data_IF_550304735243
#
_entry.id   IF_550304735243
#
_cell.length_a   1.000
_cell.length_b   1.000
_cell.length_c   1.000
_cell.angle_alpha   90.00
_cell.angle_beta   90.00
_cell.angle_gamma   90.00
#
_symmetry.space_group_name_H-M   'P 1'
#
loop_
_entity.id
_entity.type
_entity.pdbx_description
1 polymer ?
#
# COMPACT_ATOMS: atom_id res chain seq x y z
N UNK A 1 18.42 34.15 8.65
CA UNK A 1 17.09 34.39 6.99
C UNK A 1 16.36 33.27 7.51
N UNK A 2 15.11 33.46 7.72
CA UNK A 2 13.83 33.34 7.58
C UNK A 2 13.67 32.39 6.24
N UNK A 3 13.23 31.40 5.39
CA UNK A 3 12.87 30.71 4.39
C UNK A 3 11.87 30.31 4.43
N UNK A 4 11.15 31.97 4.00
CA UNK A 4 9.61 31.84 3.34
C UNK A 4 9.38 30.95 1.84
N UNK A 5 9.32 29.10 2.40
CA UNK A 5 9.09 28.56 1.68
C UNK A 5 7.73 28.52 1.07
N UNK A 6 7.69 29.42 -0.29
CA UNK A 6 5.99 29.24 -0.39
C UNK A 6 4.91 28.26 -0.59
N UNK A 7 3.69 28.57 0.22
CA UNK A 7 3.02 27.43 0.36
C UNK A 7 2.68 27.26 -0.56
N UNK A 8 2.25 27.57 -1.58
CA UNK A 8 1.38 27.28 -3.03
C UNK A 8 2.68 26.16 -3.65
N UNK A 9 4.17 26.25 -3.57
CA UNK A 9 5.23 25.40 -4.21
C UNK A 9 4.81 24.12 -3.52
N UNK A 10 5.26 24.47 -1.76
CA UNK A 10 4.84 22.89 -1.37
C UNK A 10 3.79 22.18 -1.65
N UNK A 11 2.26 22.86 -1.99
CA UNK A 11 0.73 21.89 -2.12
C UNK A 11 0.91 21.18 -3.48
N UNK A 12 1.93 22.18 -4.32
CA UNK A 12 1.68 21.86 -5.87
C UNK A 12 2.78 20.83 -6.09
N UNK A 13 4.07 20.66 -5.22
CA UNK A 13 5.33 19.31 -4.71
C UNK A 13 4.53 18.49 -4.66
N UNK A 14 3.61 18.72 -3.51
CA UNK A 14 3.11 17.76 -2.33
C UNK A 14 1.68 17.10 -3.60
N UNK A 15 1.03 17.54 -4.26
CA UNK A 15 0.04 17.06 -5.31
C UNK A 15 0.47 16.67 -6.32
N UNK A 16 1.81 16.69 -6.99
CA UNK A 16 2.78 16.26 -7.80
C UNK A 16 3.13 14.90 -7.71
N UNK A 17 3.55 14.43 -6.48
CA UNK A 17 3.88 12.80 -6.54
C UNK A 17 3.05 12.53 -6.03
N UNK A 18 2.19 12.79 -5.65
CA UNK A 18 0.59 12.07 -4.99
C UNK A 18 0.11 11.34 -5.96
N UNK A 19 0.08 12.03 -7.35
CA UNK A 19 -0.43 11.93 -8.77
C UNK A 19 0.15 10.63 -9.19
N UNK A 20 1.49 10.71 -9.04
CA UNK A 20 2.60 9.71 -9.47
C UNK A 20 2.35 8.16 -8.98
N UNK A 21 2.11 8.50 -7.73
CA UNK A 21 1.55 7.13 -7.01
C UNK A 21 -0.01 6.46 -7.11
N UNK A 22 -0.80 7.43 -7.49
CA UNK A 22 -2.16 7.23 -7.77
C UNK A 22 -1.73 6.79 -9.46
N UNK A 23 -0.89 6.90 -9.84
CA UNK A 23 -0.78 6.87 -11.40
C UNK A 23 -0.38 5.15 -11.57
N UNK A 24 0.45 4.85 -10.65
CA UNK A 24 0.90 3.95 -10.24
C UNK A 24 -0.12 2.73 -9.99
N UNK A 25 -1.09 3.08 -9.13
CA UNK A 25 -1.78 2.33 -8.45
C UNK A 25 -2.86 1.92 -9.60
N UNK A 26 -3.49 3.09 -10.62
CA UNK A 26 -3.97 2.75 -11.70
C UNK A 26 -3.88 1.92 -12.33
N UNK A 27 -2.43 2.14 -12.62
CA UNK A 27 -2.02 1.31 -13.91
C UNK A 27 -1.93 -0.14 -13.28
N UNK A 28 -1.24 -0.05 -11.62
CA UNK A 28 -1.39 -1.90 -11.04
C UNK A 28 -3.14 -2.30 -10.97
N UNK A 29 -3.76 -1.49 -10.66
CA UNK A 29 -5.32 -2.35 -10.63
C UNK A 29 -5.53 -2.90 -12.51
N UNK A 30 -5.60 -1.55 -13.36
CA UNK A 30 -5.86 -1.92 -14.58
C UNK A 30 -4.86 -2.70 -15.43
N UNK A 31 -3.99 -3.20 -15.36
CA UNK A 31 -2.36 -4.45 -15.09
C UNK A 31 -1.76 -3.76 -16.38
N UNK A 32 -1.84 -2.09 -16.60
CA UNK A 32 -0.76 -1.30 -17.76
C UNK A 32 0.20 -1.18 -17.43
N UNK A 33 1.17 -2.24 -17.26
CA UNK A 33 2.51 -2.75 -17.12
C UNK A 33 3.01 -1.45 -18.15
N UNK A 34 2.69 -1.41 -19.43
CA UNK A 34 3.66 -0.55 -20.25
C UNK A 34 3.47 1.01 -19.40
N UNK A 35 2.22 1.58 -19.00
CA UNK A 35 2.06 2.97 -18.24
C UNK A 35 3.10 2.79 -16.83
N UNK A 36 3.39 1.70 -16.33
CA UNK A 36 4.33 1.34 -15.01
C UNK A 36 5.85 1.58 -15.65
N UNK A 37 6.23 1.47 -16.80
CA UNK A 37 7.28 1.28 -17.33
C UNK A 37 7.94 2.83 -18.02
N UNK A 38 6.74 3.53 -18.22
CA UNK A 38 6.87 4.86 -18.96
C UNK A 38 6.85 5.59 -17.59
N UNK A 39 6.15 5.50 -16.56
CA UNK A 39 6.39 6.39 -14.62
C UNK A 39 8.02 6.42 -15.06
N UNK A 40 8.42 4.87 -14.69
CA UNK A 40 9.46 4.71 -14.44
C UNK A 40 10.90 5.00 -15.30
N UNK A 41 10.30 5.35 -16.39
CA UNK A 41 11.59 6.21 -17.69
C UNK A 41 11.31 7.35 -16.99
N UNK A 42 10.00 8.01 -17.16
CA UNK A 42 10.12 9.76 -16.54
C UNK A 42 10.63 10.02 -15.32
N UNK A 43 10.40 9.34 -14.49
CA UNK A 43 10.74 9.92 -13.34
C UNK A 43 12.94 9.55 -12.83
N UNK A 44 13.44 8.48 -13.38
CA UNK A 44 14.35 7.87 -13.28
C UNK A 44 15.73 9.25 -14.25
N UNK A 45 15.03 9.83 -14.72
CA UNK A 45 16.40 10.57 -15.50
C UNK A 45 15.87 12.18 -14.75
N UNK A 46 15.40 12.36 -13.67
CA UNK A 46 15.47 13.75 -13.03
C UNK A 46 15.93 13.72 -11.55
N UNK A 47 17.25 14.31 -11.53
CA UNK A 47 17.70 13.83 -10.66
C UNK A 47 17.03 14.39 -8.84
N UNK A 48 16.30 13.79 -8.45
CA UNK A 48 15.31 14.43 -7.25
C UNK A 48 15.16 12.78 -6.36
N UNK A 49 15.14 13.21 -5.18
CA UNK A 49 15.33 12.06 -3.94
C UNK A 49 13.48 11.65 -4.19
N UNK A 50 12.83 12.41 -4.39
CA UNK A 50 11.17 11.98 -4.98
C UNK A 50 11.06 11.04 -6.06
N UNK A 51 11.30 11.77 -7.35
CA UNK A 51 11.70 11.00 -8.79
C UNK A 51 11.91 9.54 -8.87
N UNK A 52 13.37 9.57 -8.15
CA UNK A 52 14.00 8.14 -7.50
C UNK A 52 13.24 7.23 -6.66
N UNK A 53 12.70 7.65 -5.94
CA UNK A 53 11.97 6.65 -5.12
C UNK A 53 10.72 6.14 -5.73
N UNK A 54 9.74 7.32 -6.30
CA UNK A 54 8.88 7.29 -7.25
C UNK A 54 9.45 6.52 -8.73
N UNK A 55 10.26 6.22 -9.05
CA UNK A 55 10.61 5.41 -10.10
C UNK A 55 11.12 4.05 -9.70
N UNK A 56 11.37 3.96 -8.68
CA UNK A 56 11.71 2.53 -8.21
C UNK A 56 10.53 1.79 -7.21
N UNK A 57 9.37 2.93 -7.19
CA UNK A 57 8.02 2.35 -6.76
C UNK A 57 7.14 1.61 -7.94
N UNK A 58 7.68 2.21 -9.13
CA UNK A 58 6.70 1.72 -10.74
C UNK A 58 7.72 0.91 -10.74
N UNK A 59 9.07 0.47 -10.93
CA UNK A 59 9.80 -0.55 -11.38
C UNK A 59 9.54 -2.20 -10.45
N UNK A 60 8.87 -1.84 -9.24
CA UNK A 60 8.75 -2.90 -8.18
C UNK A 60 7.84 -3.70 -8.74
N UNK A 61 6.72 -2.93 -9.55
CA UNK A 61 5.33 -3.49 -10.23
C UNK A 61 5.41 -4.55 -11.34
N UNK A 62 6.48 -3.70 -11.98
CA UNK A 62 6.74 -4.43 -13.34
C UNK A 62 8.06 -5.59 -13.67
N UNK A 63 9.07 -4.92 -12.45
CA UNK A 63 10.08 -5.99 -12.73
C UNK A 63 10.80 -6.34 -10.99
N UNK A 64 11.97 -6.58 -10.85
CA UNK A 64 12.38 -7.12 -9.56
C UNK A 64 13.19 -6.00 -9.39
N UNK A 65 13.23 -5.53 -7.94
CA UNK A 65 13.90 -4.32 -7.69
C UNK A 65 15.45 -5.07 -7.32
N UNK A 66 16.89 -4.65 -7.58
CA UNK A 66 17.83 -5.34 -7.22
C UNK A 66 17.98 -5.29 -5.14
N UNK A 67 19.19 -6.11 -5.11
CA UNK A 67 19.33 -5.76 -3.11
C UNK A 67 19.82 -4.88 -3.29
N UNK A 68 20.38 -3.95 -3.71
CA UNK A 68 20.91 -2.64 -3.58
C UNK A 68 19.53 -1.56 -3.42
N UNK A 69 18.41 -1.81 -4.71
CA UNK A 69 17.42 -1.01 -4.49
C UNK A 69 16.40 -1.29 -3.28
N UNK A 70 16.65 -2.24 -2.72
CA UNK A 70 15.68 -3.04 -1.90
C UNK A 70 16.29 -1.93 -0.59
N UNK A 71 17.33 -2.62 -0.47
CA UNK A 71 18.09 -1.87 0.66
C UNK A 71 18.33 -0.20 0.81
N UNK A 72 17.89 0.37 -0.33
CA UNK A 72 17.99 1.93 -0.70
C UNK A 72 16.73 2.67 -0.21
N UNK A 73 15.70 1.84 -0.29
CA UNK A 73 14.57 2.40 0.32
C UNK A 73 14.24 1.89 1.57
N UNK A 74 14.67 0.76 1.99
CA UNK A 74 14.41 0.29 3.25
C UNK A 74 15.11 1.06 4.26
N UNK A 75 16.73 1.70 3.60
CA UNK A 75 17.51 2.93 4.65
C UNK A 75 16.86 4.22 4.48
N UNK A 76 16.22 4.46 3.65
CA UNK A 76 15.08 5.86 3.22
C UNK A 76 14.30 5.59 4.42
N UNK A 77 13.55 4.71 4.05
CA UNK A 77 12.41 4.75 5.51
C UNK A 77 12.71 4.84 6.82
N UNK A 78 13.84 3.72 7.08
CA UNK A 78 14.31 3.76 8.49
C UNK A 78 14.55 4.88 8.85
N UNK A 79 15.55 5.51 8.20
CA UNK A 79 16.20 7.26 8.52
C UNK A 79 15.20 8.19 8.73
N UNK A 80 13.96 8.13 8.12
CA UNK A 80 12.80 8.91 8.35
C UNK A 80 12.29 9.33 9.68
N UNK A 81 12.77 10.31 10.49
CA UNK A 81 11.70 10.01 11.84
C UNK A 81 10.49 9.66 11.90
N UNK A 82 9.71 11.08 11.04
CA UNK A 82 8.41 11.29 10.93
C UNK A 82 8.00 10.60 9.31
N UNK A 83 7.04 9.70 9.18
CA UNK A 83 6.74 9.37 7.88
C UNK A 83 5.28 10.27 7.33
N UNK A 84 5.34 11.05 6.07
CA UNK A 84 4.27 12.16 5.67
C UNK A 84 3.76 10.87 4.92
N UNK A 85 2.38 11.23 3.69
CA UNK A 85 1.82 10.86 2.52
C UNK A 85 2.78 9.78 2.08
N UNK A 86 4.18 11.05 1.61
CA UNK A 86 5.08 10.37 0.70
C UNK A 86 5.39 9.30 0.94
N UNK A 87 6.22 8.61 2.14
CA UNK A 87 6.65 7.24 3.00
C UNK A 87 5.46 6.44 2.86
N UNK A 88 4.41 6.81 3.03
CA UNK A 88 3.25 5.99 3.06
C UNK A 88 2.97 5.19 1.66
N UNK A 89 3.09 5.85 0.64
CA UNK A 89 2.83 5.65 -0.63
C UNK A 89 4.17 4.85 -1.10
N UNK A 90 5.14 5.22 -0.66
CA UNK A 90 6.57 4.42 -1.12
C UNK A 90 6.45 3.22 -0.46
N UNK A 91 5.97 3.44 0.83
CA UNK A 91 5.86 2.21 1.50
C UNK A 91 4.74 0.88 0.97
N UNK A 92 3.97 1.18 0.75
CA UNK A 92 2.64 0.51 -0.06
C UNK A 92 2.91 -0.22 -1.02
N UNK A 93 3.64 0.90 -2.24
CA UNK A 93 4.18 0.33 -3.49
C UNK A 93 5.72 -0.48 -3.61
N UNK A 94 6.21 -0.21 -2.29
CA UNK A 94 7.57 -1.07 -2.24
C UNK A 94 7.75 -2.57 -1.27
N UNK A 95 6.38 -2.84 -0.28
CA UNK A 95 6.29 -3.35 0.67
C UNK A 95 6.96 -4.76 0.57
N UNK A 96 7.25 -5.42 -0.60
CA UNK A 96 8.15 -7.03 -0.95
C UNK A 96 9.38 -6.38 -0.98
N UNK A 97 9.96 -5.32 -0.89
CA UNK A 97 11.23 -5.37 -0.88
C UNK A 97 12.00 -4.34 -0.03
N UNK A 98 11.18 -3.91 0.99
CA UNK A 98 11.65 -3.50 2.57
C UNK A 98 11.54 -4.91 3.47
N UNK A 99 12.81 -4.33 4.19
CA UNK A 99 13.27 -5.02 5.09
C UNK A 99 12.46 -5.56 6.11
N UNK A 100 12.51 -6.86 7.13
CA UNK A 100 11.87 -6.93 8.14
C UNK A 100 11.65 -6.39 9.58
N UNK A 101 12.75 -5.65 9.60
CA UNK A 101 12.67 -4.51 10.41
C UNK A 101 11.51 -3.10 10.30
N UNK A 102 11.61 -2.53 9.12
CA UNK A 102 10.84 -1.56 8.59
C UNK A 102 9.33 -2.15 9.16
N UNK A 103 8.87 -3.41 8.65
CA UNK A 103 8.01 -4.17 9.28
C UNK A 103 7.54 -4.80 10.25
N UNK A 104 8.44 -4.65 10.77
CA UNK A 104 8.09 -4.56 12.83
C UNK A 104 7.57 -3.09 13.06
N UNK A 105 9.02 -2.32 12.44
CA UNK A 105 8.26 -0.91 12.93
C UNK A 105 7.24 -0.38 13.07
N UNK A 106 6.63 -0.75 11.62
CA UNK A 106 5.29 -0.15 11.78
C UNK A 106 4.28 -1.15 13.39
N UNK A 107 4.41 -2.17 13.80
CA UNK A 107 3.69 -2.67 15.09
C UNK A 107 3.44 -1.58 15.50
N UNK A 108 5.07 -0.66 16.54
CA UNK A 108 5.33 0.20 17.40
C UNK A 108 4.86 1.23 16.60
N UNK A 109 4.20 1.56 15.51
CA UNK A 109 4.22 3.03 15.09
C UNK A 109 2.98 3.97 15.30
N UNK A 110 1.97 3.49 16.04
CA UNK A 110 0.97 4.51 16.80
C UNK A 110 1.75 6.28 16.76
N UNK A 111 3.03 5.80 17.35
CA UNK A 111 3.50 7.49 17.32
C UNK A 111 4.84 8.05 16.50
N UNK A 112 4.77 7.35 14.87
CA UNK A 112 5.49 7.59 14.24
C UNK A 112 4.33 8.60 12.88
N UNK A 113 3.24 7.95 12.64
CA UNK A 113 1.82 8.45 12.45
C UNK A 113 1.52 9.47 13.41
N UNK A 114 1.17 10.64 12.72
CA UNK A 114 0.53 11.85 13.90
C UNK A 114 -0.48 11.37 14.46
N UNK A 115 -0.37 10.50 15.60
CA UNK A 115 -2.17 9.75 16.16
C UNK A 115 -2.68 10.74 17.29
N UNK A 116 -2.41 11.82 17.33
CA UNK A 116 -3.05 12.40 18.55
C UNK A 116 -4.30 13.20 17.80
N UNK A 117 -5.17 12.95 17.58
CA UNK A 117 -6.95 13.73 18.18
C UNK A 117 -6.92 15.42 17.19
N UNK A 118 -7.18 15.22 15.83
CA UNK A 118 -7.12 16.45 15.64
C UNK A 118 -8.20 15.71 14.10
N UNK A 119 -9.61 16.24 13.91
CA UNK A 119 -10.90 15.67 13.27
C UNK A 119 -10.69 15.83 12.10
N UNK A 120 -9.10 16.04 11.69
CA UNK A 120 -8.64 16.62 10.04
C UNK A 120 -8.36 15.62 8.66
N UNK A 121 -7.90 14.65 9.06
CA UNK A 121 -7.42 13.53 8.29
C UNK A 121 -8.45 11.97 7.79
N UNK A 122 -9.36 12.28 7.34
CA UNK A 122 -10.02 11.05 6.66
C UNK A 122 -8.73 10.31 5.89
N UNK A 123 -7.98 11.36 4.61
CA UNK A 123 -7.58 10.88 3.57
C UNK A 123 -6.00 9.86 4.43
N UNK A 124 -5.55 10.42 5.65
CA UNK A 124 -4.84 10.19 5.80
C UNK A 124 -4.72 8.23 6.54
N UNK A 125 -6.00 8.52 6.84
CA UNK A 125 -6.47 7.06 7.63
C UNK A 125 -6.58 6.18 6.55
N UNK A 126 -7.28 6.54 5.50
CA UNK A 126 -7.59 5.62 4.03
C UNK A 126 -5.96 5.07 3.72
N UNK A 127 -5.16 5.94 3.47
CA UNK A 127 -3.87 5.82 3.33
C UNK A 127 -3.31 4.63 4.14
N UNK A 128 -3.32 4.97 5.64
CA UNK A 128 -3.15 4.20 6.13
C UNK A 128 -3.35 3.03 6.67
N UNK A 129 -5.19 2.59 6.17
CA UNK A 129 -5.41 1.33 5.87
C UNK A 129 -5.32 0.52 4.92
N UNK A 130 -4.93 1.11 3.80
CA UNK A 130 -4.25 0.80 2.70
C UNK A 130 -2.83 -0.20 3.11
N UNK A 131 -2.22 0.93 3.87
CA UNK A 131 -0.38 0.00 3.96
C UNK A 131 -0.64 -1.16 4.84
N UNK A 132 -1.86 -1.20 5.85
CA UNK A 132 -2.12 -2.12 6.76
C UNK A 132 -2.96 -3.28 5.96
N UNK A 133 -3.53 -3.05 5.24
CA UNK A 133 -4.14 -4.09 4.33
C UNK A 133 -3.07 -4.68 3.51
N UNK A 134 -2.13 -4.29 3.03
CA UNK A 134 -1.02 -4.69 2.63
C UNK A 134 -0.29 -5.46 2.62
N UNK A 135 0.02 -4.61 4.06
CA UNK A 135 1.23 -5.82 5.13
C UNK A 135 0.03 -6.77 5.70
N UNK A 136 -1.28 -7.11 5.77
CA UNK A 136 -1.99 -8.13 6.04
C UNK A 136 -1.60 -9.34 4.47
N UNK A 137 -1.96 -8.79 3.47
CA UNK A 137 -1.55 -9.47 2.59
C UNK A 137 -0.13 -10.34 2.57
N UNK A 138 0.70 -9.63 2.78
CA UNK A 138 2.18 -9.79 2.34
C UNK A 138 2.42 -10.84 3.58
N UNK A 139 1.78 -10.82 4.68
CA UNK A 139 2.54 -11.87 5.88
C UNK A 139 1.55 -12.74 5.45
N UNK A 140 0.44 -13.04 5.07
CA UNK A 140 -0.70 -13.93 4.56
C UNK A 140 -0.01 -14.96 3.31
N UNK A 141 0.49 -14.06 2.37
CA UNK A 141 1.34 -14.58 1.53
C UNK A 141 2.79 -15.20 1.59
N UNK A 142 3.66 -14.86 3.17
CA UNK A 142 4.90 -15.15 3.56
C UNK A 142 4.66 -16.24 4.19
N UNK A 143 3.24 -16.65 4.87
CA UNK A 143 2.79 -17.71 5.90
C UNK A 143 3.24 -17.44 7.28
N UNK A 144 3.38 -15.77 7.44
CA UNK A 144 3.41 -15.56 9.08
C UNK A 144 1.84 -15.22 9.47
N UNK A 145 1.45 -16.65 9.81
CA UNK A 145 0.03 -16.11 10.61
C UNK A 145 0.15 -15.51 11.83
N UNK A 146 0.90 -15.12 12.85
CA UNK A 146 0.58 -14.32 13.66
C UNK A 146 0.61 -13.00 13.12
N UNK A 147 1.66 -12.49 12.23
CA UNK A 147 1.71 -11.45 12.03
C UNK A 147 0.63 -11.16 11.33
N UNK A 148 0.11 -11.77 10.31
CA UNK A 148 -1.22 -11.40 9.66
C UNK A 148 -2.85 -11.28 10.50
N UNK A 149 -2.53 -12.37 11.47
CA UNK A 149 -3.67 -11.85 12.46
C UNK A 149 -3.36 -10.92 12.93
N UNK A 150 -2.35 -9.84 13.76
CA UNK A 150 -1.99 -8.79 13.99
C UNK A 150 -2.95 -7.48 13.20
N UNK A 151 -2.28 -7.26 12.20
CA UNK A 151 -2.13 -6.42 11.31
C UNK A 151 -3.71 -6.33 10.89
N UNK A 152 -4.41 -7.74 10.77
CA UNK A 152 -5.66 -7.86 10.51
C UNK A 152 -6.39 -7.19 11.46
N UNK A 153 -6.30 -7.49 12.81
CA UNK A 153 -6.73 -6.91 13.75
C UNK A 153 -6.95 -5.37 13.61
N UNK A 154 -5.61 -4.75 13.95
CA UNK A 154 -5.49 -3.53 13.42
C UNK A 154 -6.17 -2.84 12.44
N UNK A 155 -6.43 -3.34 11.58
CA UNK A 155 -7.37 -3.19 9.90
C UNK A 155 -8.84 -2.75 10.55
N UNK A 156 -9.35 -3.71 11.24
CA UNK A 156 -10.59 -3.87 11.49
C UNK A 156 -10.99 -2.68 12.55
N UNK A 157 -9.89 -2.30 13.72
CA UNK A 157 -10.25 -1.25 14.54
C UNK A 157 -9.77 0.26 13.62
N UNK A 158 -9.41 0.30 12.59
CA UNK A 158 -9.52 1.78 11.85
C UNK A 158 -10.59 1.82 11.14
N UNK A 159 -11.71 3.04 12.24
CA UNK A 159 -13.04 3.15 11.98
C UNK A 159 -12.80 4.00 10.45
N UNK A 160 -12.61 3.44 9.05
CA UNK A 160 -13.27 4.33 8.50
C UNK A 160 -14.57 4.00 7.80
N UNK A 161 -15.68 4.56 8.53
CA UNK A 161 -16.56 4.75 8.50
C UNK A 161 -17.20 5.10 6.91
N UNK A 162 -17.69 4.55 6.22
CA UNK A 162 -18.02 4.89 4.64
C UNK A 162 -17.68 4.84 3.59
N UNK A 163 -16.30 3.82 3.91
CA UNK A 163 -15.74 3.44 2.40
C UNK A 163 -15.93 1.75 1.74
N UNK A 164 -17.09 1.88 0.98
CA UNK A 164 -17.31 0.41 0.61
C UNK A 164 -16.30 -0.29 0.03
N UNK A 165 -15.35 0.29 -0.77
CA UNK A 165 -14.20 -0.17 -0.77
C UNK A 165 -12.87 -1.25 0.24
N UNK A 166 -13.43 -0.11 1.11
CA UNK A 166 -11.78 -1.11 2.44
C UNK A 166 -12.90 -1.79 2.90
N UNK A 167 -13.94 -1.98 3.04
CA UNK A 167 -14.90 -2.88 3.68
C UNK A 167 -14.97 -3.90 2.96
N UNK A 168 -15.19 -4.50 1.75
CA UNK A 168 -14.71 -5.26 0.72
C UNK A 168 -13.12 -6.31 0.71
N UNK A 169 -12.06 -4.82 0.61
CA UNK A 169 -10.69 -5.28 1.08
C UNK A 169 -10.85 -6.15 2.23
N UNK A 170 -10.79 -5.50 3.68
CA UNK A 170 -11.14 -6.19 4.82
C UNK A 170 -11.75 -7.54 4.60
N UNK A 171 -12.73 -7.71 4.12
CA UNK A 171 -13.70 -9.06 4.01
C UNK A 171 -12.66 -9.60 2.81
N UNK A 172 -12.60 -9.52 1.83
CA UNK A 172 -11.41 -10.40 1.28
C UNK A 172 -10.05 -10.96 1.94
N UNK A 173 -9.54 -9.55 2.57
CA UNK A 173 -8.36 -10.12 3.45
C UNK A 173 -8.64 -11.39 4.93
N UNK A 174 -10.29 -10.88 5.50
CA UNK A 174 -10.13 -12.22 6.03
C UNK A 174 -10.56 -13.57 5.44
N UNK A 175 -10.91 -13.64 4.29
CA UNK A 175 -11.04 -14.71 3.57
C UNK A 175 -9.66 -14.99 3.28
N UNK A 176 -8.67 -14.69 2.96
CA UNK A 176 -7.20 -15.32 2.41
C UNK A 176 -6.64 -15.44 3.63
N UNK A 177 -7.10 -14.79 5.06
CA UNK A 177 -6.46 -15.44 6.10
C UNK A 177 -6.92 -16.94 6.34
N UNK A 178 -8.21 -16.81 6.63
CA UNK A 178 -9.51 -17.86 6.64
C UNK A 178 -8.88 -19.07 6.05
N UNK A 179 -8.59 -18.61 4.63
CA UNK A 179 -8.14 -20.20 3.46
C UNK A 179 -6.75 -20.14 3.52
N UNK A 180 -5.46 -19.60 4.41
CA UNK A 180 -4.59 -19.56 4.36
C UNK A 180 -3.86 -20.46 5.55
N UNK A 181 -4.53 -20.42 6.78
CA UNK A 181 -4.26 -20.90 7.97
C UNK A 181 -5.32 -21.43 8.77
N UNK A 182 -6.68 -21.44 8.72
CA UNK A 182 -7.68 -21.72 9.68
C UNK A 182 -8.76 -22.62 9.03
N UNK A 183 -9.61 -22.10 8.04
CA UNK A 183 -10.59 -22.81 7.27
C UNK A 183 -10.98 -22.35 5.75
N UNK A 184 -10.40 -23.24 5.00
CA UNK A 184 -9.94 -23.22 3.78
C UNK A 184 -11.73 -23.08 2.93
N UNK A 185 -12.63 -23.71 2.81
CA UNK A 185 -13.87 -23.82 2.60
C UNK A 185 -14.53 -21.96 3.20
N UNK A 186 -14.88 -22.32 4.79
CA UNK A 186 -15.06 -20.66 5.00
C UNK A 186 -14.79 -19.48 4.08
N UNK A 187 -13.24 -19.30 4.41
CA UNK A 187 -12.24 -18.53 3.37
C UNK A 187 -12.26 -18.05 2.24
N UNK A 188 -12.95 -19.29 1.39
CA UNK A 188 -12.79 -19.08 -0.07
C UNK A 188 -14.01 -18.50 -0.22
N UNK A 189 -15.39 -19.31 0.95
CA UNK A 189 -16.67 -18.46 0.50
C UNK A 189 -16.81 -16.96 0.65
N UNK A 190 -15.88 -16.62 1.33
CA UNK A 190 -15.76 -15.18 1.93
C UNK A 190 -14.93 -14.16 0.60
N UNK A 191 -13.91 -14.81 -0.15
CA UNK A 191 -13.55 -14.52 -1.01
C UNK A 191 -14.72 -14.44 -2.19
N UNK A 192 -15.12 -15.68 -2.63
CA UNK A 192 -15.90 -15.68 -3.88
C UNK A 192 -16.95 -14.79 -3.86
N UNK A 193 -17.63 -14.22 -2.45
CA UNK A 193 -18.59 -13.21 -2.12
C UNK A 193 -18.38 -11.85 -2.60
N UNK A 194 -16.75 -11.43 -2.01
CA UNK A 194 -16.21 -9.85 -2.37
C UNK A 194 -15.91 -10.45 -4.09
N UNK A 195 -15.41 -11.34 -4.63
CA UNK A 195 -15.14 -11.01 -5.89
C UNK A 195 -17.12 -10.77 -6.74
N UNK A 196 -18.05 -11.50 -5.99
CA UNK A 196 -19.21 -11.38 -6.90
C UNK A 196 -19.85 -10.33 -6.59
N UNK A 197 -19.43 -9.62 -5.16
CA UNK A 197 -20.05 -8.12 -5.27
C UNK A 197 -19.64 -6.94 -6.40
N UNK A 198 -18.21 -6.86 -6.36
CA UNK A 198 -17.78 -6.20 -7.49
C UNK A 198 -17.70 -6.61 -8.92
N UNK A 199 -18.36 -7.78 -9.19
CA UNK A 199 -18.95 -7.80 -10.43
C UNK A 199 -20.23 -7.02 -10.73
N UNK A 200 -21.49 -7.76 -9.53
CA UNK A 200 -22.30 -6.49 -9.11
C UNK A 200 -22.25 -5.06 -9.65
N UNK A 201 -21.00 -4.40 -9.16
CA UNK A 201 -21.00 -3.13 -8.90
C UNK A 201 -20.25 -2.99 -10.40
N UNK A 202 -19.79 -3.73 -11.20
CA UNK A 202 -19.41 -3.40 -12.96
C UNK A 202 -18.15 -2.84 -12.38
N UNK A 203 -17.45 -3.76 -11.35
CA UNK A 203 -15.61 -3.40 -11.08
C UNK A 203 -14.78 -4.37 -11.46
N UNK A 204 -14.94 -4.60 -12.85
CA UNK A 204 -13.89 -5.61 -13.39
C UNK A 204 -12.59 -5.54 -13.36
N UNK A 205 -11.95 -4.30 -13.18
CA UNK A 205 -10.54 -4.17 -12.76
C UNK A 205 -10.09 -4.34 -11.20
N UNK A 206 -10.98 -4.20 -10.60
CA UNK A 206 -10.36 -4.19 -8.92
C UNK A 206 -10.99 -6.08 -8.63
N UNK A 207 -11.96 -6.07 -9.31
CA UNK A 207 -12.64 -7.74 -9.32
C UNK A 207 -11.29 -8.61 -10.06
N UNK A 208 -10.52 -8.43 -10.81
CA UNK A 208 -9.47 -9.07 -11.21
C UNK A 208 -8.18 -8.62 -10.71
N UNK A 209 -7.68 -7.69 -10.17
CA UNK A 209 -6.61 -7.33 -9.18
C UNK A 209 -7.02 -8.07 -8.30
N UNK A 210 -7.97 -8.57 -7.38
CA UNK A 210 -8.57 -8.97 -5.84
C UNK A 210 -8.10 -10.72 -6.48
N UNK A 211 -8.85 -11.36 -7.86
CA UNK A 211 -8.58 -12.48 -8.02
C UNK A 211 -6.89 -12.75 -8.31
N UNK A 212 -5.80 -11.76 -8.68
CA UNK A 212 -4.60 -12.21 -8.91
C UNK A 212 -4.11 -12.23 -7.72
N UNK A 213 -4.42 -11.75 -6.00
CA UNK A 213 -3.38 -11.38 -5.46
C UNK A 213 -4.28 -13.27 -4.83
N UNK A 214 -5.25 -13.43 -5.00
CA UNK A 214 -5.69 -14.59 -4.20
C UNK A 214 -4.96 -15.81 -5.11
N UNK A 215 -4.92 -15.45 -6.20
CA UNK A 215 -3.64 -16.93 -6.84
C UNK A 215 -2.46 -16.76 -6.70
N UNK A 216 -2.07 -16.05 -5.48
CA UNK A 216 -0.47 -16.10 -5.49
C UNK A 216 -0.39 -16.39 -4.15
N UNK A 217 -1.83 -16.95 -3.33
CA UNK A 217 -2.25 -16.90 -1.88
C UNK A 217 -2.11 -18.86 -2.15
N UNK A 218 -2.61 -19.29 -3.02
CA UNK A 218 -3.15 -21.01 -3.47
C UNK A 218 -1.82 -21.30 -3.70
#
# INVERSE_FOLDING_TARGET
MKSNFNIKEIQSRKNNYINNFIDIEDALINQKYKTLEEIYWKHNNIPSIENHYISLAAKGHFSKLSSEESNEISNYLQKTEVWGTFELYLLINTLEYVNEDILKDIENTPLRFHHNNTKGFQDDRVLFSRVIAGLTFLFIKRGQKENAQKTLKILKEIQVQLELIIGLEQLFLEGLFLYKFEDKILGNKLIQKVLYILSTLEAPSIQHYLSNLYNQIK
#
